data_IF_151083460286
#
_entry.id   IF_151083460286
#
_cell.length_a   1.000
_cell.length_b   1.000
_cell.length_c   1.000
_cell.angle_alpha   90.00
_cell.angle_beta   90.00
_cell.angle_gamma   90.00
#
_symmetry.space_group_name_H-M   'P 1'
#
loop_
_entity.id
_entity.type
_entity.pdbx_description
1 polymer ?
#
# COMPACT_ATOMS: atom_id res chain seq x y z
N UNK A 1 -30.79 -59.95 52.62
CA UNK A 1 -29.95 -59.38 52.49
C UNK A 1 -30.27 -57.98 51.65
N UNK A 2 -30.70 -56.96 52.50
CA UNK A 2 -31.79 -55.91 52.07
C UNK A 2 -31.39 -54.96 50.91
N UNK A 3 -32.16 -54.64 50.13
CA UNK A 3 -32.00 -54.04 48.55
C UNK A 3 -31.51 -52.44 48.48
N UNK A 4 -31.98 -51.75 49.80
CA UNK A 4 -31.55 -50.39 49.80
C UNK A 4 -30.08 -50.22 50.06
N UNK A 5 -29.25 -51.18 50.52
CA UNK A 5 -28.01 -51.02 50.93
C UNK A 5 -27.55 -51.20 49.70
N UNK A 6 -27.56 -51.05 48.35
CA UNK A 6 -26.99 -50.98 47.04
C UNK A 6 -26.92 -50.02 46.70
N UNK A 7 -28.38 -48.82 46.91
CA UNK A 7 -28.22 -47.94 46.20
C UNK A 7 -27.72 -46.66 46.76
N UNK A 8 -26.78 -47.00 47.92
CA UNK A 8 -26.29 -46.12 49.06
C UNK A 8 -24.82 -46.00 48.62
N UNK A 9 -23.84 -47.22 48.13
CA UNK A 9 -22.91 -47.55 47.53
C UNK A 9 -22.58 -47.22 46.33
N UNK A 10 -23.55 -46.74 45.50
CA UNK A 10 -23.45 -46.21 44.29
C UNK A 10 -24.44 -45.04 43.37
N UNK A 11 -24.59 -44.13 44.97
CA UNK A 11 -25.10 -42.94 44.77
C UNK A 11 -23.61 -41.71 43.63
N UNK A 12 -23.47 -41.80 43.09
CA UNK A 12 -22.42 -41.60 41.67
C UNK A 12 -22.72 -39.93 42.47
N UNK A 13 -21.05 -39.70 42.66
CA UNK A 13 -20.87 -38.53 42.98
C UNK A 13 -21.02 -37.64 41.60
N UNK A 14 -22.07 -36.40 41.87
CA UNK A 14 -22.46 -35.36 41.26
C UNK A 14 -20.95 -34.63 41.05
N UNK A 15 -20.38 -34.34 39.74
CA UNK A 15 -19.65 -33.89 39.59
C UNK A 15 -19.67 -32.58 39.42
N UNK A 16 -19.62 -31.57 40.57
CA UNK A 16 -20.17 -29.83 40.77
C UNK A 16 -19.39 -29.47 39.45
N UNK A 17 -20.29 -29.25 38.24
CA UNK A 17 -19.84 -28.73 36.65
C UNK A 17 -20.33 -26.61 37.55
N UNK A 18 -18.66 -26.50 38.26
CA UNK A 18 -18.54 -25.18 38.22
C UNK A 18 -18.48 -24.42 37.05
N UNK A 19 -19.89 -23.74 36.67
CA UNK A 19 -20.33 -22.87 35.55
C UNK A 19 -19.54 -21.69 36.38
N UNK A 20 -18.08 -21.37 35.70
CA UNK A 20 -17.79 -20.17 35.84
C UNK A 20 -18.45 -18.98 35.05
N UNK A 21 -19.19 -17.87 35.25
CA UNK A 21 -20.04 -16.79 35.08
C UNK A 21 -18.75 -15.92 34.60
N UNK A 22 -18.91 -15.43 32.74
CA UNK A 22 -18.36 -14.33 32.95
C UNK A 22 -18.65 -12.99 33.78
N UNK A 23 -17.54 -12.36 34.33
CA UNK A 23 -17.75 -10.84 35.50
C UNK A 23 -18.43 -10.23 34.51
N UNK A 24 -19.24 -9.06 34.76
CA UNK A 24 -19.22 -7.79 34.26
C UNK A 24 -17.85 -7.02 33.81
N UNK A 25 -16.91 -6.90 35.12
CA UNK A 25 -15.86 -6.59 35.15
C UNK A 25 -15.24 -6.91 33.67
N UNK A 26 -15.10 -8.16 33.98
CA UNK A 26 -14.06 -8.99 32.61
C UNK A 26 -14.76 -8.66 30.98
N UNK A 27 -15.96 -8.41 31.16
CA UNK A 27 -16.69 -8.35 29.85
C UNK A 27 -15.92 -6.43 29.49
N UNK A 28 -16.18 -5.54 30.64
CA UNK A 28 -15.62 -4.02 30.66
C UNK A 28 -14.36 -3.85 29.64
N UNK A 29 -13.65 -5.10 30.90
CA UNK A 29 -11.86 -5.19 30.18
C UNK A 29 -11.47 -5.35 28.45
N UNK A 30 -12.40 -6.38 28.37
CA UNK A 30 -12.13 -7.29 27.35
C UNK A 30 -13.00 -5.89 25.89
N UNK A 31 -13.78 -5.26 26.18
CA UNK A 31 -14.63 -4.74 25.05
C UNK A 31 -13.28 -3.16 25.45
N UNK A 32 -13.20 -2.51 26.27
CA UNK A 32 -12.64 -1.42 26.61
C UNK A 32 -10.66 -2.30 25.82
N UNK A 33 -10.12 -3.19 25.72
CA UNK A 33 -9.11 -3.68 25.55
C UNK A 33 -9.80 -3.71 23.79
N UNK A 34 -10.54 -4.52 23.40
CA UNK A 34 -11.22 -4.54 21.53
C UNK A 34 -11.24 -3.12 20.96
N UNK A 35 -11.63 -2.19 21.72
CA UNK A 35 -11.61 -0.88 21.45
C UNK A 35 -10.56 -0.36 20.65
N UNK A 36 -9.31 -0.55 21.92
CA UNK A 36 -8.30 0.33 22.23
C UNK A 36 -7.19 -0.06 21.06
N UNK A 37 -7.70 -1.25 21.04
CA UNK A 37 -6.66 -2.50 19.46
C UNK A 37 -7.69 -1.90 18.18
N UNK A 38 -8.42 -2.05 18.00
CA UNK A 38 -9.75 -1.41 17.10
C UNK A 38 -8.54 -0.36 16.55
N UNK A 39 -8.81 0.90 17.41
CA UNK A 39 -7.85 2.37 17.40
C UNK A 39 -6.68 2.15 16.48
N UNK A 40 -5.83 1.39 16.97
CA UNK A 40 -4.49 1.14 16.30
C UNK A 40 -4.49 0.62 15.21
N UNK A 41 -5.03 -0.20 14.76
CA UNK A 41 -5.06 -1.31 12.92
C UNK A 41 -5.85 0.32 12.25
N UNK A 42 -7.07 1.18 12.94
CA UNK A 42 -7.45 2.20 11.81
C UNK A 42 -6.29 3.04 10.96
N UNK A 43 -5.64 3.41 12.24
CA UNK A 43 -4.37 4.44 12.10
C UNK A 43 -3.64 4.26 11.07
N UNK A 44 -3.12 2.86 10.92
CA UNK A 44 -2.17 1.78 10.06
C UNK A 44 -2.38 1.96 8.52
N UNK A 45 -3.66 1.63 8.30
CA UNK A 45 -3.84 1.56 7.14
C UNK A 45 -3.99 2.35 6.04
N UNK A 46 -3.64 3.68 6.29
CA UNK A 46 -3.30 5.35 5.48
C UNK A 46 -2.08 5.16 4.91
N UNK A 47 -1.05 4.62 5.24
CA UNK A 47 0.24 4.53 5.18
C UNK A 47 0.48 3.34 4.79
N UNK A 48 0.02 2.13 4.18
CA UNK A 48 -0.07 1.83 3.17
C UNK A 48 -0.61 1.72 1.88
N UNK A 49 -1.77 2.60 1.90
CA UNK A 49 -2.14 2.97 0.86
C UNK A 49 -1.07 3.87 0.00
N UNK A 50 -1.13 4.89 0.78
CA UNK A 50 0.21 6.08 0.28
C UNK A 50 1.34 5.27 -0.52
N UNK A 51 1.59 4.52 0.35
CA UNK A 51 3.20 3.61 0.17
C UNK A 51 2.88 2.92 -1.53
N UNK A 52 1.75 2.31 -1.81
CA UNK A 52 1.24 1.60 -2.67
C UNK A 52 1.07 2.71 -3.90
N UNK A 53 0.60 3.61 -3.72
CA UNK A 53 0.71 4.70 -4.63
C UNK A 53 1.95 5.30 -5.33
N UNK A 54 2.63 5.45 -3.92
CA UNK A 54 4.31 5.65 -4.19
C UNK A 54 5.00 4.88 -5.01
N UNK A 55 5.07 3.71 -4.79
CA UNK A 55 5.11 2.64 -5.52
C UNK A 55 4.88 2.43 -6.75
N UNK A 56 3.70 2.55 -6.97
CA UNK A 56 3.08 2.76 -8.70
C UNK A 56 3.69 3.85 -9.24
N UNK A 57 3.98 5.07 -8.80
CA UNK A 57 4.08 5.95 -9.65
C UNK A 57 5.90 5.56 -9.50
N UNK A 58 6.63 5.25 -8.68
CA UNK A 58 7.68 5.02 -9.00
C UNK A 58 8.12 4.21 -10.46
N UNK A 59 7.46 3.03 -10.40
CA UNK A 59 6.95 2.08 -11.48
C UNK A 59 6.81 2.45 -12.82
N UNK A 60 5.90 3.63 -12.78
CA UNK A 60 5.59 4.31 -13.80
C UNK A 60 6.86 5.70 -14.36
N UNK A 61 7.37 5.76 -13.35
CA UNK A 61 7.57 6.67 -14.04
C UNK A 61 9.47 5.76 -14.22
N UNK A 62 9.59 4.69 -13.75
CA UNK A 62 11.08 4.45 -14.32
C UNK A 62 10.88 3.39 -15.65
N UNK A 63 9.37 3.08 -15.78
CA UNK A 63 9.04 2.55 -17.04
C UNK A 63 9.06 3.69 -18.34
N UNK A 64 8.78 5.11 -18.45
CA UNK A 64 9.24 6.19 -18.84
C UNK A 64 10.75 6.50 -18.98
N UNK A 65 11.31 5.97 -18.06
CA UNK A 65 12.83 6.33 -17.99
C UNK A 65 13.75 5.12 -18.50
N UNK A 66 13.34 4.01 -18.56
CA UNK A 66 13.67 3.34 -19.42
C UNK A 66 13.42 3.58 -20.82
N UNK A 67 11.95 3.51 -21.30
CA UNK A 67 11.40 4.18 -22.74
C UNK A 67 12.62 5.09 -23.26
N UNK A 68 13.23 6.41 -22.72
CA UNK A 68 13.77 7.31 -22.98
C UNK A 68 15.24 6.66 -23.30
N UNK A 69 15.66 5.66 -22.52
CA UNK A 69 16.84 5.53 -22.30
C UNK A 69 16.72 4.82 -23.72
N UNK A 70 16.15 4.13 -23.85
CA UNK A 70 15.91 2.99 -25.54
C UNK A 70 15.71 3.58 -26.29
N UNK A 71 14.96 5.08 -26.62
CA UNK A 71 14.54 6.24 -27.46
C UNK A 71 15.89 6.58 -27.88
N UNK A 72 16.72 7.48 -26.87
CA UNK A 72 17.91 7.67 -27.02
C UNK A 72 18.99 7.29 -27.44
N UNK A 73 19.17 5.92 -27.01
CA UNK A 73 20.21 4.80 -27.85
C UNK A 73 20.29 4.53 -29.07
N UNK A 74 18.48 4.70 -29.60
CA UNK A 74 18.60 4.48 -31.12
C UNK A 74 18.72 6.04 -32.12
N UNK A 75 18.77 6.72 -31.17
CA UNK A 75 18.34 8.19 -31.64
C UNK A 75 19.33 9.15 -30.93
N UNK A 76 21.06 8.85 -31.08
CA UNK A 76 21.67 9.20 -29.83
C UNK A 76 22.13 10.90 -30.57
N UNK A 77 21.58 11.47 -31.38
CA UNK A 77 21.52 13.00 -31.89
C UNK A 77 20.16 13.72 -31.60
N UNK A 78 19.31 12.98 -31.46
CA UNK A 78 17.86 13.65 -30.48
C UNK A 78 18.56 14.24 -29.51
N UNK A 79 17.89 15.38 -28.78
CA UNK A 79 17.77 15.47 -27.74
C UNK A 79 16.30 15.59 -26.90
N UNK A 80 16.51 14.81 -25.51
CA UNK A 80 15.40 14.51 -24.73
C UNK A 80 14.20 15.79 -24.52
N UNK A 81 14.65 16.91 -24.51
CA UNK A 81 14.16 18.31 -24.90
C UNK A 81 12.87 18.31 -26.00
N UNK A 82 12.88 17.71 -26.72
CA UNK A 82 12.81 17.58 -28.16
C UNK A 82 11.72 16.58 -28.89
N UNK A 83 11.77 15.49 -27.79
CA UNK A 83 11.06 14.18 -27.88
C UNK A 83 9.72 14.46 -27.88
N UNK A 84 8.77 13.69 -28.67
CA UNK A 84 7.12 14.11 -28.68
C UNK A 84 6.72 12.70 -28.20
N UNK A 85 5.93 12.40 -27.93
CA UNK A 85 4.98 11.27 -27.05
C UNK A 85 4.95 10.20 -27.92
N UNK A 86 4.54 10.44 -29.50
CA UNK A 86 4.67 9.41 -30.29
C UNK A 86 5.84 8.64 -30.38
N UNK A 87 6.95 9.20 -30.56
CA UNK A 87 8.57 8.69 -30.72
C UNK A 87 8.66 8.26 -29.64
N UNK A 88 8.30 8.39 -28.18
CA UNK A 88 8.48 7.31 -27.10
C UNK A 88 7.66 6.20 -26.44
N UNK A 89 6.32 6.39 -26.82
CA UNK A 89 4.92 5.74 -26.75
C UNK A 89 5.51 4.14 -27.18
N UNK A 90 6.20 3.76 -28.43
CA UNK A 90 6.28 2.62 -28.84
C UNK A 90 7.80 2.18 -28.17
N UNK A 91 8.11 2.66 -27.54
CA UNK A 91 9.61 1.99 -25.97
C UNK A 91 8.88 2.21 -24.57
N UNK A 92 7.72 2.29 -24.67
CA UNK A 92 7.24 1.76 -23.31
C UNK A 92 6.85 0.59 -23.09
N UNK A 93 7.66 0.15 -22.00
CA UNK A 93 7.00 -1.41 -21.56
C UNK A 93 5.48 -1.43 -21.61
N UNK A 94 5.01 -2.93 -21.68
CA UNK A 94 3.49 -3.22 -21.74
C UNK A 94 3.06 -3.38 -23.06
N UNK A 95 3.72 -2.31 -23.63
CA UNK A 95 2.65 -1.45 -25.13
C UNK A 95 1.85 -0.59 -24.89
N UNK A 96 2.33 0.42 -23.94
CA UNK A 96 0.81 1.18 -24.00
C UNK A 96 0.76 2.32 -24.61
N UNK A 97 -0.31 2.71 -25.03
CA UNK A 97 -0.72 3.31 -26.16
C UNK A 97 -0.61 4.82 -26.04
N UNK A 98 -0.22 4.86 -24.80
CA UNK A 98 -0.10 6.36 -24.45
C UNK A 98 0.69 6.69 -22.98
N UNK A 99 1.22 8.02 -22.87
CA UNK A 99 2.41 8.32 -21.82
C UNK A 99 1.52 7.86 -19.91
N UNK A 100 1.64 7.32 -19.26
CA UNK A 100 0.89 6.98 -18.49
C UNK A 100 0.79 8.12 -17.07
N UNK A 101 -0.15 7.95 -16.56
CA UNK A 101 -0.43 9.39 -15.68
C UNK A 101 -0.48 8.81 -14.18
N UNK A 102 -0.08 9.27 -13.45
CA UNK A 102 -0.07 8.98 -12.12
C UNK A 102 -0.90 9.38 -10.49
N UNK A 103 -1.35 9.03 -9.85
CA UNK A 103 -2.15 9.34 -8.88
C UNK A 103 -1.28 10.53 -7.47
N UNK A 104 -1.86 11.41 -7.41
CA UNK A 104 -1.11 11.46 -6.34
C UNK A 104 -1.77 11.03 -4.61
N UNK A 105 -0.74 11.58 -3.43
CA UNK A 105 -1.66 10.92 -2.62
C UNK A 105 -3.46 11.73 -2.25
N UNK A 106 -3.51 12.91 -2.93
CA UNK A 106 -4.94 13.43 -2.24
C UNK A 106 -5.65 12.88 -3.57
N UNK A 107 -5.34 12.26 -4.38
CA UNK A 107 -6.85 11.47 -5.28
C UNK A 107 -6.81 12.46 -6.81
N UNK A 108 -5.67 13.44 -6.95
CA UNK A 108 -5.40 14.11 -8.00
C UNK A 108 -4.75 13.09 -9.31
N UNK A 109 -5.15 13.79 -10.37
CA UNK A 109 -4.13 12.70 -11.78
C UNK A 109 -3.17 13.98 -11.47
N UNK A 110 -1.85 13.25 -12.00
CA UNK A 110 -0.61 13.80 -11.86
C UNK A 110 -0.01 13.44 -13.54
N UNK A 111 0.96 14.21 -13.88
CA UNK A 111 1.15 13.95 -15.49
C UNK A 111 2.75 13.69 -15.45
N UNK A 112 2.90 13.02 -16.02
CA UNK A 112 4.54 13.02 -16.39
C UNK A 112 5.76 14.00 -17.38
N UNK A 113 6.46 14.34 -16.95
CA UNK A 113 6.95 15.11 -17.44
C UNK A 113 8.21 14.22 -18.15
N UNK A 114 8.36 13.86 -19.33
CA UNK A 114 8.97 12.73 -20.29
C UNK A 114 10.19 13.78 -21.51
N UNK A 115 10.02 14.84 -21.39
CA UNK A 115 10.91 15.90 -21.67
C UNK A 115 12.16 16.20 -20.63
N UNK A 116 12.12 15.43 -19.50
CA UNK A 116 13.11 16.15 -19.22
C UNK A 116 14.23 14.45 -18.55
N UNK A 117 15.16 13.98 -18.47
CA UNK A 117 15.45 13.15 -18.33
C UNK A 117 16.56 13.26 -16.32
N UNK A 118 16.49 12.30 -15.59
CA UNK A 118 15.02 11.33 -15.32
C UNK A 118 13.72 12.50 -15.38
N UNK A 119 12.52 11.42 -15.61
CA UNK A 119 11.26 11.83 -15.92
C UNK A 119 10.51 12.09 -14.69
N UNK A 120 10.21 12.97 -14.47
CA UNK A 120 9.23 14.04 -13.05
C UNK A 120 7.64 13.84 -13.39
N UNK A 121 7.03 13.59 -12.22
CA UNK A 121 5.87 14.10 -11.48
C UNK A 121 5.68 15.07 -11.71
N UNK A 122 4.61 15.35 -12.30
CA UNK A 122 3.54 16.91 -11.93
C UNK A 122 2.77 17.04 -11.68
N UNK A 123 2.35 18.45 -10.79
CA UNK A 123 1.17 18.44 -10.39
C UNK A 123 1.05 19.85 -11.00
N UNK A 124 0.08 20.12 -12.35
CA UNK A 124 0.01 21.01 -12.94
C UNK A 124 1.15 21.55 -13.72
N UNK A 125 2.38 22.63 -13.23
CA UNK A 125 3.41 23.00 -13.46
C UNK A 125 4.92 22.84 -12.26
N UNK A 126 3.91 22.60 -11.25
CA UNK A 126 5.43 22.09 -10.43
C UNK A 126 5.27 20.92 -10.49
N UNK A 127 6.73 20.06 -10.28
CA UNK A 127 6.92 18.83 -9.33
C UNK A 127 6.44 18.53 -8.60
N UNK A 128 5.50 17.70 -8.35
CA UNK A 128 5.10 16.55 -7.71
C UNK A 128 6.26 16.01 -6.89
N UNK A 129 6.49 15.81 -5.41
CA UNK A 129 7.62 14.99 -4.46
C UNK A 129 7.06 15.30 -3.08
N UNK A 130 6.05 14.16 -2.90
CA UNK A 130 5.27 14.63 -1.16
C UNK A 130 6.45 13.99 -0.65
N UNK A 131 7.40 13.70 -0.71
CA UNK A 131 8.41 12.69 0.27
C UNK A 131 9.26 13.83 0.77
N UNK A 132 9.93 13.21 1.59
CA UNK A 132 10.81 14.20 2.63
C UNK A 132 11.94 14.58 2.00
N UNK A 133 12.47 14.18 0.70
CA UNK A 133 13.57 15.15 0.04
C UNK A 133 13.26 14.60 -1.24
N UNK A 134 14.13 15.20 -2.49
CA UNK A 134 13.75 15.06 -3.88
C UNK A 134 14.84 13.38 -4.71
N UNK A 135 15.42 12.69 -3.62
CA UNK A 135 16.46 11.93 -4.17
C UNK A 135 16.49 10.51 -2.99
N UNK A 136 14.74 10.39 -2.32
CA UNK A 136 15.08 9.16 -1.91
C UNK A 136 14.24 7.95 -2.35
N UNK A 137 13.94 8.31 -4.05
CA UNK A 137 13.61 6.85 -4.81
C UNK A 137 12.56 6.51 -4.24
N UNK A 138 11.76 7.38 -3.66
CA UNK A 138 10.02 6.81 -3.80
C UNK A 138 9.56 7.23 -5.08
N UNK A 139 9.64 8.65 -4.92
CA UNK A 139 8.81 9.55 -6.00
C UNK A 139 9.90 10.06 -7.62
N UNK A 140 10.94 9.60 -6.97
CA UNK A 140 11.99 9.81 -7.94
C UNK A 140 12.41 8.36 -8.66
N UNK A 141 13.28 8.62 -10.04
CA UNK A 141 13.96 7.40 -10.60
C UNK A 141 15.14 7.66 -10.78
N UNK A 142 16.01 7.76 -9.96
CA UNK A 142 17.08 8.74 -10.38
C UNK A 142 17.49 10.24 -9.64
N UNK A 143 19.19 9.88 -9.74
CA UNK A 143 19.48 11.37 -9.36
C UNK A 143 19.38 12.17 -10.74
N UNK A 144 18.42 13.60 -10.10
CA UNK A 144 18.69 14.58 -11.08
C UNK A 144 19.63 15.43 -10.96
#
# INVERSE_FOLDING_TARGET
MNLNQYLLKYGGKKGSRHSHGLTLIEMSVTIALMMSLASIVIYSSSGVGDWKLAREAALQLRSVYVAQKSYLADHPTKSISSVSASELVPYLPDGATAIPTLESLEGGTLTIQFTVMPPVALSGTTVYDPSSGPKDGLWDVGAR
#
